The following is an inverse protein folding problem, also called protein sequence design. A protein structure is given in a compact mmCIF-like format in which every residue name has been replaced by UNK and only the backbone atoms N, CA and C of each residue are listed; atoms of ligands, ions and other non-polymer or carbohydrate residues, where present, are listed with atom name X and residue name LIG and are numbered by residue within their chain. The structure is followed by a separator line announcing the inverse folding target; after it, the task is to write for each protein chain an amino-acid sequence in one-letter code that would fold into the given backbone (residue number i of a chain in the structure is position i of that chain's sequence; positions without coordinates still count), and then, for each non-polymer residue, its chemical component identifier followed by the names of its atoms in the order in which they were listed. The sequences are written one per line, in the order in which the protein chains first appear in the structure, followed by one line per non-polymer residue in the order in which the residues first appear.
data_IF_069767840677
#
_entry.id   IF_069767840677
#
_cell.length_a   1.000
_cell.length_b   1.000
_cell.length_c   1.000
_cell.angle_alpha   90.00
_cell.angle_beta   90.00
_cell.angle_gamma   90.00
#
_symmetry.space_group_name_H-M   'P 1'
#
loop_
_entity.id
_entity.type
_entity.pdbx_description
1 polymer ?
#
# COMPACT_ATOMS: atom_id res chain seq x y z
N UNK A 1 -14.13 -13.02 -6.77
CA UNK A 1 -14.52 -11.60 -6.65
C UNK A 1 -13.38 -10.82 -6.55
N UNK A 2 -13.57 -9.66 -7.02
CA UNK A 2 -13.05 -8.70 -6.58
C UNK A 2 -13.26 -7.91 -5.23
N UNK A 3 -11.85 -8.02 -4.49
CA UNK A 3 -12.15 -7.53 -3.12
C UNK A 3 -11.48 -5.77 -3.26
N UNK A 4 -12.21 -5.29 -2.09
CA UNK A 4 -11.54 -3.28 -2.07
C UNK A 4 -11.17 -3.27 -0.56
N UNK A 5 -10.16 -2.74 -0.72
CA UNK A 5 -9.56 -1.90 0.82
C UNK A 5 -10.36 -0.47 1.14
N UNK A 6 -10.82 -0.14 1.82
CA UNK A 6 -11.54 1.26 2.46
C UNK A 6 -10.21 2.24 2.73
N UNK A 7 -9.96 3.20 2.02
CA UNK A 7 -9.09 4.20 3.25
C UNK A 7 -9.56 5.31 3.44
N UNK A 8 -9.76 5.76 4.64
CA UNK A 8 -10.44 6.94 5.37
C UNK A 8 -9.69 7.87 5.06
N UNK A 9 -9.28 9.19 4.80
CA UNK A 9 -8.14 10.44 5.05
C UNK A 9 -8.64 10.92 6.65
N UNK A 10 -7.67 10.91 6.75
CA UNK A 10 -7.64 12.20 8.20
C UNK A 10 -8.49 13.42 8.40
N UNK A 11 -7.94 14.32 7.27
CA UNK A 11 -8.25 15.76 7.28
C UNK A 11 -9.88 15.36 6.11
N UNK A 12 -10.22 14.62 5.52
CA UNK A 12 -11.62 14.87 4.87
C UNK A 12 -12.03 13.28 5.21
N UNK A 13 -13.35 13.73 5.76
CA UNK A 13 -14.05 12.11 6.21
C UNK A 13 -14.45 11.58 4.78
N UNK A 14 -14.10 11.78 3.63
CA UNK A 14 -14.03 11.08 2.16
C UNK A 14 -13.55 9.42 2.38
N UNK A 15 -13.66 8.69 2.20
CA UNK A 15 -13.49 7.06 1.83
C UNK A 15 -13.02 6.84 0.33
N UNK A 16 -12.13 6.35 0.64
CA UNK A 16 -11.59 6.10 -1.13
C UNK A 16 -11.52 4.30 -0.89
N UNK A 17 -11.73 4.42 -2.28
CA UNK A 17 -12.33 2.52 -1.83
C UNK A 17 -11.05 2.21 -3.28
N UNK A 18 -10.13 1.37 -2.47
CA UNK A 18 -8.94 0.77 -3.56
C UNK A 18 -9.44 -0.83 -4.05
N UNK A 19 -9.20 -1.22 -5.39
CA UNK A 19 -9.35 -2.94 -5.62
C UNK A 19 -8.02 -3.53 -5.37
N UNK A 20 -8.45 -4.34 -4.69
CA UNK A 20 -7.46 -5.36 -4.76
C UNK A 20 -6.93 -6.19 -5.27
N UNK A 21 -6.05 -6.54 -6.55
CA UNK A 21 -5.75 -7.96 -6.74
C UNK A 21 -5.90 -9.15 -6.16
N UNK A 22 -5.47 -10.59 -6.76
CA UNK A 22 -5.86 -11.52 -6.47
C UNK A 22 -4.35 -12.14 -5.99
N UNK A 23 -2.82 -11.18 -6.34
CA UNK A 23 -1.71 -11.18 -5.88
C UNK A 23 -1.75 -10.72 -4.19
N UNK A 24 -2.21 -9.70 -4.23
CA UNK A 24 -2.16 -8.55 -2.89
C UNK A 24 -3.03 -9.06 -1.99
N UNK A 25 -4.23 -10.10 -2.45
CA UNK A 25 -4.73 -10.94 -1.73
C UNK A 25 -4.31 -11.89 -0.91
N UNK A 26 -3.01 -12.38 -1.71
CA UNK A 26 -2.73 -13.43 -1.02
C UNK A 26 -1.20 -12.99 -0.34
N UNK A 27 -0.41 -12.21 -0.76
CA UNK A 27 0.34 -11.56 0.05
C UNK A 27 0.20 -10.78 1.33
N UNK A 28 -1.45 -10.49 1.55
CA UNK A 28 -2.13 -9.92 2.37
C UNK A 28 -2.45 -11.20 3.94
N UNK A 29 -2.86 -12.20 2.79
CA UNK A 29 -3.13 -13.47 3.93
C UNK A 29 -2.21 -14.18 4.46
N UNK A 30 -1.19 -14.38 3.40
CA UNK A 30 0.62 -14.63 4.32
C UNK A 30 0.79 -13.67 5.37
N UNK A 31 0.46 -12.46 5.59
CA UNK A 31 1.41 -11.24 6.13
C UNK A 31 0.53 -11.66 7.89
N UNK A 32 -0.75 -11.72 7.28
CA UNK A 32 -2.35 -11.81 8.38
C UNK A 32 -1.98 -12.73 9.27
N UNK A 33 -1.47 -14.15 8.88
CA UNK A 33 -1.49 -15.60 9.19
C UNK A 33 -0.17 -15.40 10.40
N UNK A 34 1.09 -14.29 9.73
CA UNK A 34 2.20 -14.55 10.73
C UNK A 34 2.21 -13.78 11.98
N UNK A 35 1.45 -12.53 11.78
CA UNK A 35 0.96 -11.68 12.60
C UNK A 35 0.17 -11.71 13.98
N UNK A 36 -0.75 -12.58 13.41
CA UNK A 36 -1.81 -12.74 14.50
C UNK A 36 -2.66 -11.59 14.80
N UNK A 37 -3.15 -10.36 13.99
CA UNK A 37 -3.78 -9.27 13.72
C UNK A 37 -4.71 -9.50 14.16
N UNK A 38 -5.45 -8.81 15.30
CA UNK A 38 -6.88 -8.81 15.32
C UNK A 38 -7.74 -7.46 14.64
N UNK A 39 -9.03 -7.13 14.74
CA UNK A 39 -8.86 -6.50 13.63
C UNK A 39 -9.33 -4.84 13.79
N UNK A 40 -8.66 -4.91 15.23
CA UNK A 40 -8.46 -3.23 15.75
C UNK A 40 -6.79 -2.54 15.90
N UNK A 41 -6.39 -3.77 15.34
CA UNK A 41 -4.77 -3.34 15.02
C UNK A 41 -4.61 -2.80 13.86
N UNK A 42 -3.59 -2.11 13.94
CA UNK A 42 -2.81 -1.39 12.77
C UNK A 42 -1.99 -2.63 11.60
N UNK A 43 -2.61 -2.69 10.66
CA UNK A 43 -2.15 -3.62 9.90
C UNK A 43 -0.46 -3.35 9.40
N UNK A 44 0.26 -2.62 10.21
CA UNK A 44 1.87 -1.85 10.11
C UNK A 44 2.08 -1.21 11.12
N UNK A 45 2.02 -2.19 12.41
CA UNK A 45 2.72 -1.65 13.99
C UNK A 45 4.27 -1.54 13.21
N UNK A 46 4.38 -0.18 14.26
CA UNK A 46 5.64 0.03 14.83
C UNK A 46 6.62 -0.72 15.77
N UNK A 47 7.21 -1.20 15.53
CA UNK A 47 8.43 -2.24 16.41
C UNK A 47 8.48 -1.19 17.26
N UNK A 48 8.63 -0.28 17.57
CA UNK A 48 9.45 0.65 18.82
C UNK A 48 8.81 1.01 19.85
N UNK A 49 6.92 1.23 18.94
CA UNK A 49 6.08 2.10 20.27
C UNK A 49 4.99 1.11 20.28
N UNK A 50 4.38 0.39 21.12
CA UNK A 50 2.97 -0.03 21.19
C UNK A 50 1.72 0.55 21.00
N UNK A 51 1.12 -0.26 20.13
CA UNK A 51 0.16 0.32 19.25
C UNK A 51 0.23 2.04 18.67
N UNK A 52 1.22 2.02 17.97
CA UNK A 52 1.17 2.85 16.59
C UNK A 52 1.60 2.24 15.65
N UNK A 53 1.07 3.22 14.00
CA UNK A 53 1.15 2.29 13.30
C UNK A 53 2.75 3.29 13.00
N UNK A 54 3.27 2.26 11.78
CA UNK A 54 4.92 2.77 11.16
C UNK A 54 4.78 4.14 10.81
N UNK A 55 5.83 4.65 11.43
CA UNK A 55 6.28 6.01 11.07
C UNK A 55 6.47 6.26 8.97
N UNK A 56 6.49 7.52 9.02
CA UNK A 56 6.87 7.43 7.50
C UNK A 56 8.23 7.39 7.16
N UNK A 57 9.18 7.75 8.11
CA UNK A 57 10.52 7.69 8.53
C UNK A 57 10.52 6.41 8.34
N UNK A 58 9.92 5.30 9.00
CA UNK A 58 10.53 4.17 8.75
C UNK A 58 9.91 3.81 7.59
N UNK A 59 8.91 3.54 6.51
CA UNK A 59 8.54 3.22 5.59
C UNK A 59 9.46 4.00 4.20
N UNK A 60 10.11 5.33 4.30
CA UNK A 60 11.35 5.58 3.83
C UNK A 60 12.68 4.42 3.68
N UNK A 61 12.99 3.98 5.15
CA UNK A 61 13.63 3.23 4.93
C UNK A 61 13.60 1.56 4.48
N UNK A 62 12.80 1.37 4.63
CA UNK A 62 12.17 -0.09 4.06
C UNK A 62 12.17 0.59 2.26
N UNK A 63 11.81 1.58 1.55
CA UNK A 63 12.04 1.76 0.22
C UNK A 63 13.49 1.98 0.04
N UNK A 64 14.35 2.29 0.69
CA UNK A 64 15.68 2.35 0.61
C UNK A 64 16.56 1.08 0.57
N UNK A 65 16.07 0.54 1.61
CA UNK A 65 16.69 -1.00 2.06
C UNK A 65 16.24 -1.82 0.77
N UNK A 66 15.13 -1.52 0.14
CA UNK A 66 14.87 -2.36 -1.48
C UNK A 66 15.62 -1.76 -2.49
N UNK A 67 15.79 -0.39 -2.90
CA UNK A 67 16.25 0.08 -3.55
C UNK A 67 18.01 -0.39 -3.73
N UNK A 68 18.67 -0.87 -2.25
CA UNK A 68 20.03 -0.93 -2.28
C UNK A 68 20.00 -2.27 -2.84
N UNK A 69 19.19 -3.31 -1.89
CA UNK A 69 18.90 -4.59 -2.28
C UNK A 69 18.87 -5.40 -3.98
N UNK A 70 17.92 -5.00 -4.61
CA UNK A 70 17.79 -4.76 -5.71
C UNK A 70 18.26 -3.56 -6.91
N UNK A 71 19.18 -3.06 -6.57
CA UNK A 71 19.98 -2.17 -6.59
C UNK A 71 18.79 -1.07 -8.46
N UNK A 72 17.70 -0.82 -7.88
CA UNK A 72 16.86 0.22 -8.40
C UNK A 72 17.14 1.12 -8.20
N UNK A 73 16.99 2.48 -8.97
CA UNK A 73 17.11 3.61 -8.82
C UNK A 73 15.53 4.29 -8.47
N UNK A 74 15.65 5.25 -7.85
CA UNK A 74 14.18 6.47 -7.74
C UNK A 74 12.70 5.45 -7.18
N UNK A 75 13.13 4.28 -6.28
CA UNK A 75 11.48 3.81 -5.86
C UNK A 75 11.53 4.36 -4.37
N UNK A 76 10.21 4.57 -4.25
CA UNK A 76 9.63 5.18 -3.40
C UNK A 76 7.74 5.31 -3.79
N UNK A 77 7.15 5.74 -2.62
CA UNK A 77 5.82 5.80 -2.67
C UNK A 77 5.42 6.72 -3.77
N UNK A 78 6.20 7.65 -4.08
CA UNK A 78 5.51 8.76 -5.30
C UNK A 78 5.84 7.58 -6.57
N UNK A 79 6.79 7.24 -6.59
CA UNK A 79 7.47 6.67 -8.33
C UNK A 79 6.28 5.32 -8.38
N UNK A 80 5.85 4.21 -6.93
CA UNK A 80 4.67 2.93 -7.11
C UNK A 80 3.55 4.47 -7.13
N UNK A 81 3.44 4.73 -6.81
CA UNK A 81 2.00 5.93 -7.11
C UNK A 81 1.77 5.99 -8.59
N UNK A 82 2.97 6.70 -9.28
CA UNK A 82 3.14 6.93 -10.33
C UNK A 82 2.45 5.42 -11.28
N UNK A 83 3.40 5.19 -10.78
CA UNK A 83 3.36 3.29 -11.55
C UNK A 83 1.84 3.38 -11.89
N UNK A 84 1.40 2.13 -10.31
CA UNK A 84 -0.05 2.27 -10.65
C UNK A 84 -1.01 2.83 -11.29
N UNK A 85 -1.08 4.27 -11.30
CA UNK A 85 -1.90 5.13 -11.93
C UNK A 85 -1.76 5.06 -13.34
N UNK A 86 -0.47 4.78 -13.96
CA UNK A 86 0.05 4.25 -15.48
C UNK A 86 -0.68 3.20 -15.81
N UNK A 87 -0.60 2.10 -15.01
CA UNK A 87 -1.19 0.49 -15.23
C UNK A 87 -2.33 0.80 -15.26
N UNK A 88 -3.69 1.11 -14.43
CA UNK A 88 -4.98 1.54 -13.79
C UNK A 88 -5.30 2.45 -15.43
N UNK A 89 -4.91 2.95 -15.63
CA UNK A 89 -5.46 4.30 -16.72
C UNK A 89 -5.20 2.90 -18.18
N UNK A 90 -4.13 2.69 -18.01
CA UNK A 90 -3.93 1.66 -19.73
C UNK A 90 -4.93 0.33 -19.40
N UNK A 91 -5.09 -0.23 -18.39
CA UNK A 91 -5.62 -1.31 -18.13
C UNK A 91 -7.18 -0.60 -18.35
N UNK A 92 -7.52 0.43 -17.85
CA UNK A 92 -9.34 1.24 -17.90
C UNK A 92 -9.96 1.28 -19.32
N UNK A 93 -8.57 1.64 -20.35
CA UNK A 93 -8.89 2.35 -21.49
C UNK A 93 -10.06 3.45 -21.46
N UNK A 94 -10.06 4.17 -20.45
CA UNK A 94 -10.64 5.47 -20.41
C UNK A 94 -10.06 6.33 -21.02
N UNK A 95 -10.08 6.55 -22.70
CA UNK A 95 -9.79 7.64 -23.22
C UNK A 95 -10.50 9.10 -22.75
N UNK A 96 -9.29 9.85 -22.38
CA UNK A 96 -9.60 11.13 -22.16
C UNK A 96 -10.03 11.28 -23.49
N UNK A 97 -10.91 11.45 -23.98
CA UNK A 97 -11.53 11.86 -25.61
C UNK A 97 -11.64 13.46 -24.86
N UNK A 98 -10.17 14.15 -25.25
CA UNK A 98 -10.50 15.23 -25.87
C UNK A 98 -11.88 15.30 -26.94
#
# INVERSE_FOLDING_TARGET
MLRFADCKGEKTSKILRIPINSSLQIALAEYLNETNLSYDDYLFSSRQWENKPIYTTQSHKIFHDIEETLHIDNFGSHSLRKKWGYFANQNTKISPSL
#
